data_IF_772269340865
#
_entry.id   IF_772269340865
#
_cell.length_a   1.000
_cell.length_b   1.000
_cell.length_c   1.000
_cell.angle_alpha   90.00
_cell.angle_beta   90.00
_cell.angle_gamma   90.00
#
_symmetry.space_group_name_H-M   'P 1'
#
loop_
_entity.id
_entity.type
_entity.pdbx_description
1 polymer ?
#
# COMPACT_ATOMS: atom_id res chain seq x y z
N UNK A 1 -8.34 -30.25 -10.92
CA UNK A 1 -9.27 -29.14 -11.31
C UNK A 1 -8.80 -27.60 -10.93
N UNK A 2 -8.41 -27.39 -9.65
CA UNK A 2 -7.94 -26.03 -9.27
C UNK A 2 -6.92 -25.38 -9.87
N UNK A 3 -5.92 -25.96 -9.97
CA UNK A 3 -4.56 -25.69 -10.95
C UNK A 3 -4.70 -25.27 -12.01
N UNK A 4 -5.89 -25.70 -12.79
CA UNK A 4 -6.44 -25.14 -14.05
C UNK A 4 -6.85 -23.79 -14.04
N UNK A 5 -7.83 -23.69 -13.53
CA UNK A 5 -8.71 -22.38 -13.23
C UNK A 5 -7.01 -20.92 -13.24
N UNK A 6 -6.61 -21.70 -12.11
CA UNK A 6 -5.49 -20.56 -11.69
C UNK A 6 -4.48 -20.40 -12.77
N UNK A 7 -4.02 -21.48 -13.68
CA UNK A 7 -3.28 -20.92 -14.60
C UNK A 7 -3.97 -20.60 -16.01
N UNK A 8 -5.26 -20.90 -16.18
CA UNK A 8 -5.71 -20.20 -16.85
C UNK A 8 -5.90 -18.46 -17.01
N UNK A 9 -6.22 -18.51 -15.49
CA UNK A 9 -6.12 -16.83 -15.14
C UNK A 9 -5.03 -15.83 -14.89
N UNK A 10 -3.74 -16.68 -14.39
CA UNK A 10 -2.71 -16.22 -15.04
C UNK A 10 -2.27 -15.97 -16.58
N UNK A 11 -2.71 -16.68 -17.14
CA UNK A 11 -2.37 -16.22 -18.82
C UNK A 11 -2.77 -15.21 -19.13
N UNK A 12 -4.51 -15.52 -18.59
CA UNK A 12 -4.95 -13.93 -19.08
C UNK A 12 -4.31 -12.66 -18.35
N UNK A 13 -4.13 -13.09 -17.67
CA UNK A 13 -3.61 -11.54 -16.53
C UNK A 13 -2.29 -11.14 -17.28
N UNK A 14 -1.28 -12.23 -18.04
CA UNK A 14 0.39 -11.96 -18.58
C UNK A 14 -0.57 -11.32 -20.43
N UNK A 15 -1.78 -12.05 -20.88
CA UNK A 15 -1.16 -12.16 -22.54
C UNK A 15 -2.10 -11.65 -22.83
N UNK A 16 -3.54 -11.31 -22.03
CA UNK A 16 -4.68 -10.74 -23.16
C UNK A 16 -4.61 -9.11 -23.06
N UNK A 17 -5.37 -9.07 -24.59
CA UNK A 17 -5.36 -8.23 -25.17
C UNK A 17 -6.33 -6.92 -24.73
N UNK A 18 -7.00 -6.98 -23.70
CA UNK A 18 -7.59 -6.15 -22.92
C UNK A 18 -7.09 -6.29 -21.66
N UNK A 19 -6.43 -4.64 -21.55
CA UNK A 19 -6.18 -4.03 -20.41
C UNK A 19 -7.18 -4.71 -19.34
N UNK A 20 -8.51 -4.51 -19.17
CA UNK A 20 -9.32 -4.79 -17.93
C UNK A 20 -9.55 -6.13 -17.57
N UNK A 21 -9.13 -6.76 -19.16
CA UNK A 21 -9.01 -8.81 -18.60
C UNK A 21 -8.21 -8.96 -18.04
N UNK A 22 -7.09 -8.38 -18.05
CA UNK A 22 -5.42 -8.24 -17.22
C UNK A 22 -5.55 -8.22 -15.81
N UNK A 23 -6.32 -6.93 -15.63
CA UNK A 23 -6.32 -6.85 -14.04
C UNK A 23 -7.42 -7.30 -13.91
N UNK A 24 -8.32 -8.11 -13.93
CA UNK A 24 -9.43 -8.75 -13.67
C UNK A 24 -9.14 -9.86 -13.27
N UNK A 25 -8.32 -10.89 -14.14
CA UNK A 25 -7.78 -11.77 -14.10
C UNK A 25 -6.50 -11.72 -12.65
N UNK A 26 -5.90 -10.82 -12.59
CA UNK A 26 -5.03 -10.64 -11.61
C UNK A 26 -5.56 -10.71 -10.38
N UNK A 27 -6.65 -9.74 -9.98
CA UNK A 27 -7.36 -9.49 -8.72
C UNK A 27 -8.15 -11.24 -8.80
N UNK A 28 -8.69 -11.54 -9.41
CA UNK A 28 -8.87 -13.14 -9.66
C UNK A 28 -7.91 -14.04 -9.27
N UNK A 29 -6.44 -14.13 -9.28
CA UNK A 29 -5.92 -14.88 -9.16
C UNK A 29 -5.10 -14.68 -7.33
N UNK A 30 -5.22 -13.46 -7.30
CA UNK A 30 -4.63 -12.56 -5.77
C UNK A 30 -6.10 -13.67 -5.14
N UNK A 31 -6.99 -13.53 -4.98
CA UNK A 31 -8.37 -13.82 -4.48
C UNK A 31 -8.05 -15.39 -4.45
N UNK A 32 -8.01 -15.88 -5.21
CA UNK A 32 -7.70 -17.17 -5.04
C UNK A 32 -6.62 -17.59 -3.99
N UNK A 33 -4.77 -16.80 -4.42
CA UNK A 33 -3.78 -17.12 -3.77
C UNK A 33 -4.56 -16.70 -2.03
N UNK A 34 -5.07 -15.83 -1.45
CA UNK A 34 -5.76 -15.47 -0.25
C UNK A 34 -6.34 -17.04 0.22
N UNK A 35 -7.41 -17.62 -0.57
CA UNK A 35 -7.85 -19.05 0.30
C UNK A 35 -6.68 -19.96 -0.03
N UNK A 36 -5.58 -20.06 -1.43
CA UNK A 36 -4.73 -21.13 -0.77
C UNK A 36 -3.42 -20.47 -1.35
N UNK A 37 -2.54 -20.55 -0.03
CA UNK A 37 -1.50 -19.74 -0.11
C UNK A 37 -0.07 -20.69 -1.38
N UNK A 38 -0.41 -21.74 -1.82
CA UNK A 38 0.26 -22.86 -2.11
C UNK A 38 0.48 -21.65 -3.91
N UNK A 39 -0.04 -20.44 -4.10
CA UNK A 39 0.03 -19.58 -5.01
C UNK A 39 0.80 -19.01 -5.12
N UNK A 40 1.20 -18.56 -4.00
CA UNK A 40 2.05 -17.05 -3.23
C UNK A 40 3.06 -17.01 -4.64
N UNK A 41 4.24 -18.00 -5.21
CA UNK A 41 5.23 -17.93 -5.83
C UNK A 41 4.72 -17.49 -7.04
N UNK A 42 3.47 -18.19 -7.84
CA UNK A 42 3.13 -17.51 -9.30
C UNK A 42 2.79 -16.59 -9.21
N UNK A 43 2.01 -15.39 -7.96
CA UNK A 43 2.06 -14.05 -8.07
C UNK A 43 3.44 -13.18 -8.16
N UNK A 44 4.15 -13.72 -6.94
CA UNK A 44 5.54 -12.89 -7.25
C UNK A 44 5.78 -13.21 -8.71
N UNK A 45 5.98 -14.27 -9.58
CA UNK A 45 6.39 -13.97 -10.77
C UNK A 45 5.61 -13.56 -11.70
N UNK A 46 4.01 -13.43 -11.77
CA UNK A 46 3.06 -13.03 -12.69
C UNK A 46 3.62 -10.65 -12.18
N UNK A 47 3.43 -10.81 -11.23
CA UNK A 47 3.90 -9.75 -10.22
C UNK A 47 5.26 -8.34 -11.18
N UNK A 48 5.85 -9.35 -11.58
CA UNK A 48 7.39 -8.84 -12.29
C UNK A 48 6.99 -8.71 -13.37
N UNK A 49 6.17 -8.88 -14.07
CA UNK A 49 5.82 -8.68 -15.64
C UNK A 49 4.59 -7.16 -15.40
N UNK A 50 3.77 -8.01 -14.59
CA UNK A 50 2.82 -7.07 -14.61
C UNK A 50 2.28 -5.34 -13.83
N UNK A 51 3.64 -5.65 -13.23
CA UNK A 51 4.07 -4.30 -12.05
C UNK A 51 4.61 -3.30 -13.07
N UNK A 52 4.89 -3.23 -14.79
CA UNK A 52 5.46 -2.61 -15.39
C UNK A 52 4.80 -2.78 -16.34
N UNK A 53 3.23 -3.03 -16.76
CA UNK A 53 2.20 -2.73 -17.63
C UNK A 53 2.03 -1.57 -18.35
N UNK A 54 1.73 -1.07 -19.32
CA UNK A 54 1.12 0.26 -19.51
C UNK A 54 0.06 0.83 -19.08
N UNK A 55 -1.05 -0.37 -18.63
CA UNK A 55 -2.01 -0.11 -17.97
C UNK A 55 -2.04 0.20 -16.27
N UNK A 56 -2.23 1.24 -16.11
CA UNK A 56 -2.64 1.84 -14.55
C UNK A 56 -3.60 0.71 -14.10
N UNK A 57 -4.52 0.16 -14.92
CA UNK A 57 -5.20 -0.36 -13.72
C UNK A 57 -4.97 -1.72 -13.55
N UNK A 58 -3.68 -2.18 -14.52
CA UNK A 58 -3.34 -3.61 -14.46
C UNK A 58 -1.90 -3.56 -13.04
N UNK A 59 -1.46 -2.25 -13.46
CA UNK A 59 0.04 -1.74 -12.15
C UNK A 59 -1.00 -1.48 -10.99
N UNK A 60 -2.10 -0.90 -10.77
CA UNK A 60 -2.91 -0.91 -9.32
C UNK A 60 -3.37 -2.41 -9.24
N UNK A 61 -4.32 -3.48 -10.31
CA UNK A 61 -4.39 -4.87 -9.88
C UNK A 61 -3.13 -5.47 -8.93
N UNK A 62 -1.99 -5.44 -9.77
CA UNK A 62 -0.73 -6.24 -9.20
C UNK A 62 -0.21 -5.37 -7.88
N UNK A 63 -0.26 -4.30 -7.71
CA UNK A 63 -0.48 -3.40 -6.12
C UNK A 63 -0.95 -3.84 -5.05
N UNK A 64 -2.23 -4.34 -5.68
CA UNK A 64 -3.17 -5.24 -4.81
C UNK A 64 -2.88 -6.85 -4.56
N UNK A 65 -2.79 -7.33 -5.86
CA UNK A 65 -1.74 -8.62 -5.83
C UNK A 65 -0.77 -9.15 -4.78
N UNK A 66 -0.50 -7.84 -4.63
CA UNK A 66 0.83 -8.31 -3.70
C UNK A 66 0.86 -7.76 -2.47
N UNK A 67 -0.52 -7.03 -1.78
CA UNK A 67 -0.84 -6.88 -0.76
C UNK A 67 -1.04 -8.34 0.09
N UNK A 68 -2.19 -9.53 -0.97
CA UNK A 68 -2.46 -10.45 -0.18
C UNK A 68 -1.57 -11.25 0.09
N UNK A 69 0.01 -11.47 -0.49
CA UNK A 69 1.23 -12.28 -0.08
C UNK A 69 1.94 -11.76 0.79
N UNK A 70 2.79 -12.42 1.65
CA UNK A 70 3.37 -11.66 2.76
C UNK A 70 5.48 -12.32 2.08
N UNK A 71 5.39 -12.21 1.08
CA UNK A 71 6.59 -12.55 0.48
C UNK A 71 7.65 -11.23 0.14
N UNK A 72 8.95 -11.49 0.64
CA UNK A 72 10.10 -10.26 0.68
C UNK A 72 10.82 -10.15 -1.00
N UNK A 73 10.47 -11.42 -1.67
CA UNK A 73 10.78 -10.92 -2.66
C UNK A 73 10.06 -9.65 -3.83
N UNK A 74 8.91 -9.39 -3.19
CA UNK A 74 7.83 -8.57 -3.58
C UNK A 74 8.47 -6.84 -3.61
N UNK A 75 9.42 -6.80 -2.74
CA UNK A 75 9.77 -5.28 -2.03
C UNK A 75 10.09 -4.61 -3.03
N UNK A 76 11.54 -5.11 -3.78
CA UNK A 76 11.56 -3.93 -4.61
C UNK A 76 10.87 -3.12 -6.26
N UNK A 77 9.99 -4.47 -5.96
CA UNK A 77 7.84 -4.01 -6.77
C UNK A 77 7.47 -3.36 -6.40
N UNK A 78 7.30 -3.26 -4.75
CA UNK A 78 6.08 -2.44 -3.93
C UNK A 78 7.27 -0.83 -4.22
N UNK A 79 8.47 -0.69 -4.19
CA UNK A 79 9.40 0.41 -3.73
C UNK A 79 8.74 1.00 -5.23
N UNK A 80 8.77 0.47 -6.70
CA UNK A 80 9.13 0.78 -7.80
C UNK A 80 7.55 1.48 -7.89
N UNK A 81 6.52 0.29 -7.65
CA UNK A 81 5.00 0.88 -7.46
C UNK A 81 5.03 2.23 -6.56
N UNK A 82 5.17 2.57 -5.47
CA UNK A 82 5.17 4.01 -4.58
C UNK A 82 5.83 4.76 -5.48
N UNK A 83 6.94 5.09 -6.48
CA UNK A 83 6.81 6.11 -7.45
C UNK A 83 6.06 5.93 -8.91
N UNK A 84 5.15 5.30 -9.05
CA UNK A 84 3.90 5.53 -10.06
C UNK A 84 3.38 6.26 -10.29
N UNK A 85 3.57 7.42 -11.69
CA UNK A 85 2.79 8.25 -11.98
C UNK A 85 0.95 8.79 -11.07
N UNK A 86 0.63 7.83 -11.44
CA UNK A 86 -0.88 7.50 -10.39
C UNK A 86 -1.15 7.02 -8.77
N UNK A 87 -1.93 7.98 -8.40
CA UNK A 87 -2.13 7.64 -6.83
C UNK A 87 -2.46 6.78 -6.63
N UNK A 88 -3.03 6.13 -7.29
CA UNK A 88 -3.77 4.86 -6.30
C UNK A 88 -3.22 3.48 -6.81
N UNK A 89 -2.16 3.61 -7.66
CA UNK A 89 -1.03 2.49 -7.80
C UNK A 89 -0.25 3.09 -6.65
N UNK A 90 0.40 4.00 -6.24
CA UNK A 90 1.50 4.35 -5.32
C UNK A 90 0.44 4.07 -3.96
N UNK A 91 -0.87 4.73 -3.36
CA UNK A 91 -1.40 4.26 -2.49
C UNK A 91 -1.64 2.75 -2.19
N UNK A 92 -2.17 1.75 -3.36
CA UNK A 92 -1.70 0.44 -2.96
C UNK A 92 -0.63 -0.51 -2.77
N UNK A 93 0.71 0.35 -3.18
CA UNK A 93 1.82 -0.28 -3.20
C UNK A 93 2.25 0.20 -1.62
N UNK A 94 1.80 1.37 -0.96
CA UNK A 94 1.79 1.58 0.32
C UNK A 94 1.06 0.89 0.91
N UNK A 95 0.05 0.65 1.21
CA UNK A 95 -1.12 -0.10 1.68
C UNK A 95 -0.14 -1.57 1.97
N UNK A 96 0.35 -2.29 0.55
CA UNK A 96 0.96 -3.09 0.33
C UNK A 96 1.77 -3.49 1.76
N UNK A 97 2.61 -2.46 1.59
CA UNK A 97 4.18 -2.68 1.99
C UNK A 97 3.53 -2.59 3.70
N UNK A 98 2.75 -2.08 3.93
CA UNK A 98 2.16 -1.63 5.84
C UNK A 98 1.39 -2.95 6.30
N UNK A 99 0.70 -3.30 5.46
CA UNK A 99 -0.62 -4.78 6.14
C UNK A 99 0.72 -5.48 5.96
N UNK A 100 2.06 -5.78 5.31
CA UNK A 100 2.65 -7.21 5.40
C UNK A 100 4.15 -6.56 6.21
N UNK A 101 4.10 -5.02 7.00
CA UNK A 101 4.88 -4.94 8.00
C UNK A 101 6.34 -5.06 7.24
N UNK A 102 6.27 -5.10 5.75
CA UNK A 102 7.93 -4.70 4.89
C UNK A 102 8.70 -3.23 5.80
N UNK A 103 9.93 -3.64 5.94
CA UNK A 103 10.49 -2.25 6.92
C UNK A 103 11.89 -2.42 6.11
N UNK A 104 12.44 -1.37 5.91
CA UNK A 104 13.79 -0.91 5.69
C UNK A 104 13.87 0.25 5.24
N UNK A 105 15.56 0.98 5.28
CA UNK A 105 15.57 2.22 4.97
C UNK A 105 15.21 2.83 3.52
N UNK A 106 14.98 2.39 2.46
CA UNK A 106 14.72 2.72 1.31
C UNK A 106 13.22 2.80 1.46
N UNK A 107 12.30 2.02 2.00
CA UNK A 107 10.82 1.66 2.11
C UNK A 107 10.34 3.28 3.25
N UNK A 108 11.34 3.77 4.50
CA UNK A 108 11.01 4.72 5.16
C UNK A 108 11.32 5.90 4.21
N UNK A 109 12.72 5.90 3.85
CA UNK A 109 12.74 7.05 2.45
C UNK A 109 11.74 7.42 1.55
N UNK A 110 11.19 6.21 0.75
CA UNK A 110 10.04 6.64 0.11
C UNK A 110 8.52 7.12 0.49
N UNK A 111 8.45 6.59 1.96
CA UNK A 111 7.43 7.22 2.64
C UNK A 111 7.69 8.82 3.26
N UNK A 112 8.86 8.95 3.89
CA UNK A 112 9.01 10.01 4.00
C UNK A 112 9.01 11.26 2.61
N UNK A 113 9.38 10.72 1.35
CA UNK A 113 8.83 11.50 0.18
C UNK A 113 7.37 11.55 0.08
N UNK A 114 6.47 10.32 0.25
CA UNK A 114 4.86 10.29 -0.14
C UNK A 114 4.20 11.30 1.23
N UNK A 115 4.75 12.08 2.16
CA UNK A 115 4.43 12.86 2.74
C UNK A 115 3.42 14.23 2.05
N UNK A 116 4.46 14.32 0.88
CA UNK A 116 4.43 15.79 0.26
C UNK A 116 3.47 15.24 -0.77
N UNK A 117 3.11 13.91 -1.16
CA UNK A 117 1.70 13.64 -2.27
C UNK A 117 1.20 14.36 -2.26
N UNK A 118 0.63 14.79 -3.97
CA UNK A 118 -0.75 15.35 -4.72
C UNK A 118 -2.08 14.69 -3.81
N UNK A 119 -1.91 13.20 -3.92
CA UNK A 119 -2.64 12.29 -3.70
C UNK A 119 -3.20 12.10 -1.65
N UNK A 120 -4.26 12.21 -1.62
CA UNK A 120 -4.17 12.37 0.70
C UNK A 120 -3.95 11.60 0.47
N UNK A 121 -4.84 10.27 -0.28
CA UNK A 121 -4.91 8.71 1.04
C UNK A 121 -3.34 8.77 0.44
N UNK A 122 -2.39 8.75 -0.56
CA UNK A 122 -1.18 8.36 -0.37
C UNK A 122 -0.73 8.73 0.79
N UNK A 123 -0.78 10.48 0.93
CA UNK A 123 -0.10 10.92 2.25
C UNK A 123 -0.58 10.16 3.84
N UNK A 124 -1.89 9.38 3.81
CA UNK A 124 -1.94 8.87 4.87
C UNK A 124 -1.20 7.71 4.99
N UNK A 125 -0.94 7.19 3.49
CA UNK A 125 -0.43 5.91 3.90
C UNK A 125 0.84 6.03 4.36
N UNK A 126 1.43 7.02 4.40
CA UNK A 126 3.14 7.06 4.60
C UNK A 126 2.52 7.61 5.98
N UNK A 127 2.25 8.37 6.65
CA UNK A 127 1.75 9.02 7.68
C UNK A 127 1.96 7.44 8.79
N UNK A 128 0.79 6.53 8.34
CA UNK A 128 0.36 5.42 8.67
C UNK A 128 1.90 4.65 8.81
N UNK A 129 2.27 4.73 7.30
CA UNK A 129 3.88 3.62 7.52
C UNK A 129 5.12 4.25 8.19
N UNK A 130 4.86 5.14 8.50
CA UNK A 130 6.15 6.10 9.31
C UNK A 130 5.88 5.93 10.56
N UNK A 131 4.50 6.25 11.12
CA UNK A 131 4.05 6.03 12.38
C UNK A 131 4.09 4.48 12.81
N UNK A 132 3.60 3.59 12.16
CA UNK A 132 4.22 2.10 12.79
C UNK A 132 5.44 1.90 12.87
N UNK A 133 6.60 2.23 11.94
CA UNK A 133 7.80 2.32 12.22
C UNK A 133 8.64 3.01 12.99
N UNK A 134 8.04 3.75 13.81
CA UNK A 134 8.61 4.43 14.50
C UNK A 134 9.60 5.56 14.03
N UNK A 135 9.37 6.14 13.43
CA UNK A 135 10.27 7.29 12.77
C UNK A 135 9.62 8.52 12.74
N UNK A 136 10.46 9.52 13.37
CA UNK A 136 10.03 10.41 13.83
C UNK A 136 10.29 11.18 12.92
N UNK A 137 10.40 11.40 11.58
CA UNK A 137 10.52 12.38 10.22
C UNK A 137 9.19 12.41 10.30
N UNK A 138 7.90 11.48 10.60
CA UNK A 138 6.29 11.82 10.35
C UNK A 138 6.06 12.95 11.34
N UNK A 139 6.87 13.40 12.17
CA UNK A 139 6.02 14.33 13.40
C UNK A 139 5.09 15.68 12.85
N UNK A 140 6.28 16.20 12.32
CA UNK A 140 5.30 17.62 12.21
C UNK A 140 4.40 17.78 10.79
N UNK A 141 4.29 16.60 10.52
CA UNK A 141 3.49 16.29 9.16
C UNK A 141 1.73 15.53 10.48
N UNK A 142 2.12 14.34 11.14
CA UNK A 142 1.26 14.18 11.96
C UNK A 142 0.24 14.94 12.58
N UNK A 143 1.31 16.39 13.48
CA UNK A 143 0.65 17.13 13.99
C UNK A 143 0.09 18.17 13.60
N UNK A 144 0.49 18.39 12.31
CA UNK A 144 -0.60 19.15 11.02
C UNK A 144 -2.05 18.99 10.61
N UNK A 145 -1.86 17.23 10.38
CA UNK A 145 -2.71 16.48 10.70
C UNK A 145 -3.81 16.19 11.38
N UNK A 146 -3.66 16.37 12.70
CA UNK A 146 -3.97 16.24 14.28
C UNK A 146 -4.87 17.50 14.09
N UNK A 147 -4.22 18.42 14.06
CA UNK A 147 -4.86 19.97 14.02
C UNK A 147 -6.09 20.46 13.10
N UNK A 148 -6.35 19.70 11.82
CA UNK A 148 -7.67 19.51 10.77
C UNK A 148 -9.22 19.58 11.70
N UNK A 149 -9.67 20.13 11.28
CA UNK A 149 -11.01 20.59 11.69
C UNK A 149 -12.10 18.70 11.68
N UNK A 150 -11.29 18.19 10.73
CA UNK A 150 -11.69 16.68 10.52
C UNK A 150 -10.72 15.81 10.51
N UNK A 151 -10.57 14.76 11.48
CA UNK A 151 -9.37 14.03 11.91
C UNK A 151 -9.72 12.57 11.06
N UNK A 152 -9.08 12.23 10.28
CA UNK A 152 -9.66 10.45 10.00
C UNK A 152 -8.79 9.84 11.07
N UNK A 153 -9.47 8.42 11.31
CA UNK A 153 -9.65 7.65 12.75
C UNK A 153 -8.19 7.24 12.03
N UNK A 154 -7.55 6.35 10.94
CA UNK A 154 -6.33 5.99 11.12
C UNK A 154 -5.13 7.37 11.22
N UNK A 155 -5.30 8.31 11.41
CA UNK A 155 -3.79 9.71 12.01
C UNK A 155 -4.37 9.74 13.64
N UNK A 156 -5.33 9.29 13.88
CA UNK A 156 -5.27 9.29 15.43
C UNK A 156 -4.69 8.12 15.84
N UNK A 157 -4.84 7.18 15.25
CA UNK A 157 -4.22 5.38 15.78
C UNK A 157 -2.90 6.04 15.03
N UNK A 158 -2.76 6.54 13.87
CA UNK A 158 -0.79 6.89 13.32
C UNK A 158 -0.26 7.22 15.04
N UNK A 159 -0.92 8.37 15.69
CA UNK A 159 -0.26 9.04 16.92
C UNK A 159 -0.32 8.06 18.05
N UNK A 160 -1.04 7.66 18.18
CA UNK A 160 -1.22 6.17 19.29
C UNK A 160 0.11 5.56 19.14
N UNK A 161 0.32 4.74 17.73
CA UNK A 161 1.62 3.69 17.11
C UNK A 161 2.38 4.48 17.41
N UNK A 162 3.02 6.08 16.71
CA UNK A 162 4.21 6.61 17.02
C UNK A 162 4.25 6.73 18.39
N UNK A 163 3.69 7.12 19.52
CA UNK A 163 3.81 7.20 21.20
C UNK A 163 4.61 8.46 21.43
N UNK A 164 4.97 9.25 20.38
CA UNK A 164 5.85 10.49 20.95
C UNK A 164 4.97 11.34 21.26
N UNK A 165 5.95 11.88 22.84
CA UNK A 165 5.30 12.57 23.42
C UNK A 165 4.82 14.38 23.26
N UNK A 166 5.75 14.55 22.03
CA UNK A 166 5.38 15.94 21.74
C UNK A 166 4.08 15.92 21.15
N UNK A 167 3.26 14.87 20.52
CA UNK A 167 2.11 14.86 20.40
C UNK A 167 0.80 15.26 21.35
N UNK A 168 1.27 15.33 22.38
CA UNK A 168 0.73 15.26 23.54
C UNK A 168 -0.37 16.48 23.86
N UNK A 169 0.08 17.92 23.74
CA UNK A 169 -1.03 18.97 23.52
C UNK A 169 -1.47 19.35 22.30
N UNK A 170 -0.98 18.40 21.13
CA UNK A 170 -2.25 18.66 19.89
C UNK A 170 -3.44 18.22 20.36
N UNK A 171 -3.06 16.25 21.14
CA UNK A 171 -4.26 15.21 21.29
C UNK A 171 -4.91 15.58 22.49
N UNK A 172 -4.44 16.84 23.49
CA UNK A 172 -5.22 17.30 24.98
C UNK A 172 -6.45 18.10 24.17
N UNK A 173 -5.87 19.02 23.08
CA UNK A 173 -6.62 19.79 21.88
C UNK A 173 -7.91 19.34 21.55
N UNK A 174 -7.92 18.27 21.24
CA UNK A 174 -8.79 17.60 20.29
C UNK A 174 -9.98 17.18 21.41
N UNK A 175 -9.53 16.51 22.84
CA UNK A 175 -11.09 16.26 23.20
C UNK A 175 -11.85 17.09 24.03
N UNK A 176 -11.48 18.10 23.78
CA UNK A 176 -12.34 19.51 23.93
C UNK A 176 -12.86 20.33 22.70
N UNK A 177 -12.74 19.32 21.81
CA UNK A 177 -13.44 19.61 20.17
C UNK A 177 -14.93 19.18 20.11
N UNK A 178 -15.12 18.48 20.76
CA UNK A 178 -16.45 17.26 20.92
C UNK A 178 -17.39 17.86 22.05
N UNK A 179 -17.41 18.41 22.96
CA UNK A 179 -18.30 18.39 23.79
C UNK A 179 -18.62 20.21 23.42
#
# INVERSE_FOLDING_TARGET
>A
CEDNVFNILNNMALNDKSACVRATAIESTAQRCKKNPIYSPKIVEQSQITAFDKSTNVRRATAFAISVINDKATIPLLINLLKDPNGDVRNWAAFAININKYDNSDIRDCFVEMLQDKNEEVRIEAIIGLSYRKDKRVLSVLCDELKKNTVYDDIIEAAGELGDKTLLPVLDTMLYKFD
#
